data_IF_177870597271
#
_entry.id   IF_177870597271
#
_cell.length_a   1.000
_cell.length_b   1.000
_cell.length_c   1.000
_cell.angle_alpha   90.00
_cell.angle_beta   90.00
_cell.angle_gamma   90.00
#
_symmetry.space_group_name_H-M   'P 1'
#
loop_
_entity.id
_entity.type
_entity.pdbx_description
1 polymer ?
#
# COMPACT_ATOMS: atom_id res chain seq x y z
N UNK A 1 2.35 -49.15 -1.80
CA UNK A 1 2.24 -48.22 -0.79
C UNK A 1 2.59 -47.09 -1.81
N UNK A 2 1.60 -46.01 -1.94
CA UNK A 2 1.98 -44.69 -2.62
C UNK A 2 3.29 -44.14 -1.73
N UNK A 3 4.00 -43.10 -3.04
CA UNK A 3 4.87 -42.21 -2.00
C UNK A 3 3.81 -41.32 -1.42
N UNK A 4 3.66 -40.80 -0.22
CA UNK A 4 3.52 -39.91 0.20
C UNK A 4 3.32 -38.40 -0.46
N UNK A 5 2.31 -37.46 -0.63
CA UNK A 5 2.61 -36.61 -1.38
C UNK A 5 3.19 -35.48 -1.11
N UNK A 6 4.20 -34.70 -2.10
CA UNK A 6 5.31 -34.15 -1.63
C UNK A 6 4.30 -32.70 -0.66
N UNK A 7 4.54 -32.13 0.30
CA UNK A 7 3.68 -31.62 1.07
C UNK A 7 4.75 -30.22 1.39
N UNK A 8 4.84 -29.28 0.81
CA UNK A 8 5.79 -27.90 0.94
C UNK A 8 5.55 -27.40 2.21
N UNK A 9 6.44 -26.72 2.69
CA UNK A 9 5.55 -26.36 4.27
C UNK A 9 6.60 -24.93 4.28
N UNK A 10 6.02 -23.72 4.51
CA UNK A 10 6.88 -22.86 4.90
C UNK A 10 5.60 -22.32 6.60
N UNK A 11 7.22 -21.99 7.37
CA UNK A 11 6.35 -21.50 8.75
C UNK A 11 6.44 -19.92 8.78
N UNK A 12 5.10 -19.30 9.16
CA UNK A 12 4.79 -18.06 9.14
C UNK A 12 4.74 -17.44 10.21
N UNK A 13 6.14 -16.67 10.82
CA UNK A 13 5.98 -15.89 11.81
C UNK A 13 5.52 -14.28 11.60
N UNK A 14 5.35 -13.97 13.06
CA UNK A 14 5.54 -12.32 13.36
C UNK A 14 5.94 -11.95 14.33
N UNK A 15 7.26 -11.57 14.28
CA UNK A 15 8.52 -11.04 14.89
C UNK A 15 9.16 -11.77 15.94
N UNK A 16 8.93 -13.27 14.61
CA UNK A 16 10.25 -14.24 15.22
C UNK A 16 8.79 -15.62 16.08
N UNK A 17 7.69 -14.83 16.34
CA UNK A 17 6.64 -15.53 17.15
C UNK A 17 5.97 -16.58 15.91
N UNK A 18 6.14 -17.76 16.26
CA UNK A 18 5.18 -19.02 14.98
C UNK A 18 3.73 -18.67 15.17
N UNK A 19 3.51 -17.85 14.10
CA UNK A 19 1.92 -17.99 14.05
C UNK A 19 0.95 -19.00 13.57
N UNK A 20 1.81 -19.47 12.42
CA UNK A 20 1.09 -20.80 11.31
C UNK A 20 2.22 -21.59 10.52
N UNK A 21 1.42 -22.37 10.07
CA UNK A 21 2.17 -22.84 8.70
C UNK A 21 1.36 -22.61 7.31
N UNK A 22 1.91 -22.35 6.08
CA UNK A 22 1.45 -22.08 5.24
C UNK A 22 2.21 -23.32 4.22
N UNK A 23 1.38 -24.30 3.38
CA UNK A 23 1.14 -25.28 3.15
C UNK A 23 0.80 -25.36 1.63
N UNK A 24 1.55 -26.09 0.65
CA UNK A 24 1.47 -26.41 -0.51
C UNK A 24 1.35 -27.74 -0.94
N UNK A 25 0.05 -28.23 -1.60
CA UNK A 25 0.25 -29.59 -2.33
C UNK A 25 -0.22 -29.56 -3.94
N UNK A 26 0.38 -30.34 -5.10
CA UNK A 26 0.10 -30.44 -6.19
C UNK A 26 -1.43 -30.77 -6.45
N UNK A 27 -2.22 -31.64 -5.66
CA UNK A 27 -3.30 -32.30 -5.71
C UNK A 27 -4.52 -31.22 -4.73
N UNK A 28 -4.06 -30.70 -3.67
CA UNK A 28 -4.57 -30.13 -3.19
C UNK A 28 -4.94 -27.95 -3.21
N UNK A 29 -3.75 -27.80 -3.46
CA UNK A 29 -3.33 -26.33 -3.60
C UNK A 29 -2.77 -25.95 -2.65
N UNK A 30 -2.97 -24.80 -1.90
CA UNK A 30 -2.50 -23.90 -0.79
C UNK A 30 -3.38 -24.47 0.28
N UNK A 31 -2.77 -24.24 1.87
CA UNK A 31 -3.86 -24.16 2.91
C UNK A 31 -3.17 -23.24 3.87
N UNK A 32 -3.60 -22.95 4.87
CA UNK A 32 -2.82 -22.37 5.81
C UNK A 32 -3.13 -22.95 7.29
N UNK A 33 -2.57 -23.22 8.52
CA UNK A 33 -3.38 -24.07 10.13
C UNK A 33 -2.60 -22.67 10.61
N UNK A 34 -2.92 -22.19 11.85
CA UNK A 34 -2.62 -21.92 12.82
C UNK A 34 -2.49 -22.89 13.68
N UNK A 35 -0.87 -22.33 14.46
CA UNK A 35 0.07 -22.84 15.97
C UNK A 35 -0.55 -22.91 16.74
N UNK A 36 -0.62 -24.29 17.35
CA UNK A 36 -1.72 -24.54 18.64
C UNK A 36 -1.12 -23.12 19.87
N UNK A 37 -0.06 -23.11 19.68
CA UNK A 37 0.51 -21.56 20.51
C UNK A 37 0.31 -20.40 20.15
N UNK A 38 0.08 -19.98 19.10
CA UNK A 38 -0.22 -18.80 18.39
C UNK A 38 -1.45 -19.32 19.08
N UNK A 39 -2.56 -19.38 19.22
CA UNK A 39 -4.13 -19.80 19.46
C UNK A 39 -4.46 -19.87 21.00
N UNK A 40 -3.58 -20.40 21.55
CA UNK A 40 -3.31 -20.19 22.85
C UNK A 40 -2.96 -19.26 23.70
N UNK A 41 -2.52 -17.99 22.58
CA UNK A 41 -1.82 -17.05 23.56
C UNK A 41 -2.39 -15.77 23.42
N UNK A 42 -2.55 -15.20 24.77
CA UNK A 42 -3.67 -14.56 25.58
C UNK A 42 -4.04 -13.08 24.14
N UNK A 43 -2.83 -12.92 23.84
CA UNK A 43 -2.75 -11.87 23.07
C UNK A 43 -2.76 -12.22 21.00
N UNK A 44 -3.35 -13.91 20.96
CA UNK A 44 -3.23 -14.07 20.08
C UNK A 44 -4.64 -12.81 18.87
N UNK A 45 -4.55 -12.84 17.08
CA UNK A 45 -4.89 -12.22 16.64
C UNK A 45 -4.77 -13.04 15.16
N UNK A 46 -6.10 -13.17 14.05
CA UNK A 46 -5.98 -12.98 12.69
C UNK A 46 -4.64 -12.51 12.41
N UNK A 47 -3.90 -13.33 11.56
CA UNK A 47 -2.96 -13.17 10.75
C UNK A 47 -3.68 -12.08 8.93
N UNK A 48 -4.87 -12.27 8.73
CA UNK A 48 -5.53 -11.87 8.44
C UNK A 48 -6.91 -11.70 8.37
N UNK A 49 -8.18 -11.25 8.26
CA UNK A 49 -9.50 -11.01 8.33
C UNK A 49 -10.21 -12.36 7.57
N UNK A 50 -9.51 -12.72 6.63
CA UNK A 50 -9.64 -13.70 5.73
C UNK A 50 -9.55 -15.18 6.22
N UNK A 51 -8.61 -15.28 7.33
CA UNK A 51 -7.76 -16.16 8.45
C UNK A 51 -8.04 -16.32 9.21
N UNK A 52 -9.65 -16.20 10.07
CA UNK A 52 -10.13 -16.03 11.46
C UNK A 52 -9.60 -17.33 12.35
N UNK A 53 -9.04 -16.66 13.92
CA UNK A 53 -8.45 -17.79 14.43
C UNK A 53 -9.55 -18.77 14.66
N UNK A 54 -8.92 -19.95 14.05
CA UNK A 54 -9.49 -21.63 14.10
C UNK A 54 -8.87 -22.68 14.29
N UNK A 55 -8.61 -23.81 15.04
CA UNK A 55 -7.89 -25.13 14.42
C UNK A 55 -8.35 -25.41 13.54
N UNK A 56 -7.01 -26.44 12.96
CA UNK A 56 -7.14 -27.14 11.57
C UNK A 56 -6.60 -26.21 10.31
N UNK A 57 -6.60 -27.10 9.60
CA UNK A 57 -6.25 -26.45 8.06
C UNK A 57 -7.80 -25.50 7.39
N UNK A 58 -7.23 -24.16 6.90
CA UNK A 58 -7.90 -23.65 5.86
C UNK A 58 -7.37 -23.51 4.75
N UNK A 59 -8.51 -23.68 3.47
CA UNK A 59 -8.23 -23.70 2.09
C UNK A 59 -9.46 -23.07 1.26
N UNK A 60 -8.62 -22.76 0.19
CA UNK A 60 -9.69 -22.13 -0.68
C UNK A 60 -9.19 -20.87 -1.13
N UNK A 61 -9.62 -20.34 -1.83
CA UNK A 61 -9.42 -18.86 -2.98
C UNK A 61 -8.91 -17.85 -1.87
N UNK A 62 -9.75 -17.41 -0.97
CA UNK A 62 -9.88 -16.71 0.70
C UNK A 62 -7.71 -16.94 1.35
N UNK A 63 -7.49 -18.15 1.02
CA UNK A 63 -6.18 -18.49 1.54
C UNK A 63 -5.61 -18.40 0.39
N UNK A 64 -5.54 -18.18 -0.83
CA UNK A 64 -4.78 -17.95 -1.83
C UNK A 64 -4.77 -16.11 -1.79
N UNK A 65 -5.77 -15.59 -1.86
CA UNK A 65 -5.74 -14.51 -2.11
C UNK A 65 -5.17 -13.45 -0.79
N UNK A 66 -4.71 -13.68 0.62
CA UNK A 66 -3.92 -13.51 1.45
C UNK A 66 -2.71 -13.18 0.94
N UNK A 67 -2.00 -14.22 0.86
CA UNK A 67 -0.62 -14.83 0.34
C UNK A 67 -0.41 -14.31 -1.01
N UNK A 68 -0.93 -14.32 -2.02
CA UNK A 68 -0.85 -13.88 -3.19
C UNK A 68 -0.42 -12.50 -3.65
N UNK A 69 -1.31 -11.75 -2.38
CA UNK A 69 -1.20 -10.35 -2.75
C UNK A 69 -0.34 -9.75 -1.71
N UNK A 70 0.96 -10.58 -1.23
CA UNK A 70 2.13 -10.26 -0.47
C UNK A 70 3.20 -9.81 -1.64
N UNK A 71 2.58 -10.59 -2.79
CA UNK A 71 3.84 -10.78 -3.31
C UNK A 71 3.29 -9.34 -5.32
N UNK A 72 4.30 -8.67 -6.33
CA UNK A 72 4.15 -7.84 -7.04
C UNK A 72 2.81 -8.76 -7.44
N UNK A 73 1.78 -7.81 -8.24
CA UNK A 73 1.13 -7.84 -9.17
C UNK A 73 1.12 -8.90 -10.78
N UNK A 74 2.27 -8.34 -10.61
CA UNK A 74 2.71 -8.45 -13.01
C UNK A 74 3.27 -10.08 -12.97
N UNK A 75 2.89 -10.23 -13.63
CA UNK A 75 3.38 -11.97 -13.93
C UNK A 75 4.71 -12.16 -14.07
N UNK A 76 5.30 -11.15 -15.31
CA UNK A 76 6.15 -11.00 -15.99
C UNK A 76 7.35 -10.78 -14.80
N UNK A 77 6.80 -10.03 -13.92
CA UNK A 77 7.72 -9.60 -12.55
C UNK A 77 8.05 -10.50 -11.46
N UNK A 78 7.02 -11.64 -11.66
CA UNK A 78 6.88 -12.87 -10.70
C UNK A 78 7.97 -14.31 -11.18
N UNK A 79 7.56 -14.17 -12.52
CA UNK A 79 8.63 -14.89 -13.58
C UNK A 79 9.96 -14.67 -13.13
N UNK A 80 10.72 -13.48 -13.62
CA UNK A 80 11.84 -12.59 -13.38
C UNK A 80 12.51 -13.20 -11.71
N UNK A 81 11.43 -12.75 -10.51
CA UNK A 81 11.88 -13.16 -9.40
C UNK A 81 12.10 -14.22 -9.01
N UNK A 82 11.78 -15.26 -9.43
CA UNK A 82 11.19 -17.03 -9.58
C UNK A 82 12.85 -17.31 -10.49
N UNK A 83 13.02 -16.64 -11.40
CA UNK A 83 14.59 -17.15 -12.03
C UNK A 83 15.74 -16.72 -10.88
N UNK A 84 15.32 -15.44 -10.95
CA UNK A 84 16.56 -14.97 -9.87
C UNK A 84 16.47 -15.42 -8.39
N UNK A 85 15.72 -15.41 -8.00
CA UNK A 85 15.74 -16.07 -6.58
C UNK A 85 16.36 -17.61 -6.08
N UNK A 86 16.09 -18.10 -7.53
CA UNK A 86 16.45 -19.84 -7.78
C UNK A 86 15.04 -20.40 -7.15
N UNK A 87 13.87 -19.78 -7.23
CA UNK A 87 12.97 -20.40 -6.92
C UNK A 87 12.10 -21.66 -7.60
N UNK A 88 11.28 -22.48 -7.14
CA UNK A 88 11.05 -23.54 -7.34
C UNK A 88 9.91 -22.86 -8.93
N UNK A 89 9.30 -22.31 -8.81
CA UNK A 89 7.64 -21.53 -9.79
C UNK A 89 8.01 -20.31 -9.13
N UNK A 90 6.73 -19.55 -9.85
CA UNK A 90 6.54 -18.68 -9.81
C UNK A 90 5.52 -18.45 -9.24
N UNK A 91 4.88 -19.36 -8.21
CA UNK A 91 3.69 -19.80 -7.70
C UNK A 91 3.84 -19.09 -6.02
N UNK A 92 3.06 -18.32 -5.45
CA UNK A 92 2.95 -17.96 -4.33
C UNK A 92 3.58 -18.50 -3.62
N UNK A 93 3.63 -19.64 -2.67
CA UNK A 93 4.26 -20.54 -1.93
C UNK A 93 5.82 -20.83 -2.22
N UNK A 94 6.18 -20.49 -3.33
CA UNK A 94 7.15 -20.87 -3.79
C UNK A 94 8.10 -19.35 -4.24
N UNK A 95 7.55 -18.38 -4.23
CA UNK A 95 8.31 -16.83 -3.94
C UNK A 95 8.60 -16.59 -2.89
N UNK A 96 7.21 -16.93 -1.89
CA UNK A 96 7.53 -16.44 -0.82
C UNK A 96 8.46 -17.54 0.22
N UNK A 97 8.98 -18.23 0.07
CA UNK A 97 9.93 -18.98 0.13
C UNK A 97 11.21 -19.05 -0.01
N UNK A 98 11.29 -17.89 -1.12
CA UNK A 98 12.21 -17.45 -1.83
C UNK A 98 12.85 -15.70 -1.65
N UNK A 99 11.61 -15.02 -1.35
CA UNK A 99 11.74 -14.00 -0.69
C UNK A 99 10.77 -13.19 0.51
N UNK A 100 9.82 -14.09 0.79
CA UNK A 100 9.39 -13.62 2.02
C UNK A 100 10.25 -13.55 3.36
N UNK A 101 11.45 -13.45 3.45
CA UNK A 101 11.84 -12.84 4.99
C UNK A 101 11.56 -11.29 5.75
N UNK A 102 11.22 -10.57 3.92
CA UNK A 102 10.86 -9.10 4.65
C UNK A 102 9.92 -8.64 3.88
N UNK A 103 8.25 -8.83 4.29
CA UNK A 103 7.22 -8.47 3.22
C UNK A 103 6.69 -7.73 3.80
N UNK A 104 5.60 -6.45 3.15
CA UNK A 104 4.49 -5.65 3.82
C UNK A 104 4.02 -6.49 5.02
N UNK A 105 3.70 -5.65 6.15
CA UNK A 105 3.79 -5.75 7.54
C UNK A 105 4.29 -7.05 8.34
N UNK A 106 4.19 -7.48 9.18
CA UNK A 106 4.91 -8.55 9.71
C UNK A 106 5.16 -9.99 9.23
N UNK A 107 4.38 -10.19 8.20
CA UNK A 107 4.42 -11.65 8.44
C UNK A 107 6.17 -11.97 7.38
N UNK A 108 6.52 -12.99 8.21
CA UNK A 108 7.88 -13.96 7.55
C UNK A 108 7.66 -15.22 7.31
N UNK A 109 8.03 -15.24 6.07
CA UNK A 109 8.22 -17.03 5.46
C UNK A 109 9.55 -17.65 5.71
N UNK A 110 10.14 -18.65 6.42
CA UNK A 110 10.71 -19.37 6.84
C UNK A 110 10.63 -20.84 6.43
N UNK A 111 11.62 -21.72 5.95
CA UNK A 111 11.27 -22.63 5.87
C UNK A 111 10.64 -23.97 7.25
N UNK A 112 10.24 -24.87 7.29
CA UNK A 112 9.77 -25.09 8.22
C UNK A 112 10.52 -25.90 9.33
N UNK A 113 10.58 -25.46 10.44
CA UNK A 113 11.37 -25.93 11.42
C UNK A 113 12.99 -25.15 11.47
N UNK A 114 13.13 -24.19 10.19
CA UNK A 114 14.39 -23.19 10.44
C UNK A 114 14.20 -22.47 11.52
N UNK A 115 15.47 -22.29 12.33
CA UNK A 115 15.48 -21.21 13.77
C UNK A 115 15.75 -20.19 13.17
N UNK A 116 14.15 -18.94 13.49
CA UNK A 116 14.44 -17.64 13.19
C UNK A 116 15.92 -17.13 13.57
N UNK A 117 16.36 -17.24 14.74
CA UNK A 117 17.52 -16.69 15.63
C UNK A 117 16.70 -15.65 16.20
N UNK A 118 17.61 -14.67 16.89
CA UNK A 118 16.90 -13.04 17.55
C UNK A 118 16.17 -12.31 16.38
N UNK A 119 14.67 -12.36 16.58
CA UNK A 119 14.44 -11.98 15.27
C UNK A 119 14.22 -10.17 15.15
N UNK A 120 15.61 -9.60 16.24
CA UNK A 120 15.33 -8.06 16.58
C UNK A 120 16.79 -7.83 16.49
N UNK A 121 17.59 -8.43 16.38
CA UNK A 121 19.20 -8.57 15.81
C UNK A 121 18.76 -7.93 14.70
N UNK A 122 19.64 -6.59 14.55
CA UNK A 122 20.04 -5.84 13.09
C UNK A 122 21.27 -6.26 12.82
N UNK A 123 21.34 -6.86 11.43
CA UNK A 123 22.53 -7.01 10.92
C UNK A 123 22.15 -6.36 9.52
N UNK A 124 23.62 -5.73 8.60
CA UNK A 124 23.12 -4.92 7.73
C UNK A 124 24.94 -4.89 7.22
N UNK A 125 24.55 -4.38 6.02
CA UNK A 125 25.61 -3.58 5.61
C UNK A 125 25.72 -2.58 4.99
N UNK A 126 26.78 -1.43 5.78
CA UNK A 126 26.81 -0.08 5.18
C UNK A 126 26.41 0.24 3.57
N UNK A 127 26.09 1.14 3.56
CA UNK A 127 26.16 1.82 1.82
C UNK A 127 26.32 3.03 1.79
N UNK A 128 27.47 3.06 1.08
CA UNK A 128 27.99 4.29 0.38
C UNK A 128 26.85 4.54 -0.41
N UNK A 129 26.77 6.05 -1.14
CA UNK A 129 26.15 6.53 -2.47
C UNK A 129 26.19 6.04 -3.01
N UNK A 130 27.19 5.70 -3.81
CA UNK A 130 27.41 5.26 -4.93
C UNK A 130 26.92 3.47 -5.37
N UNK A 131 26.93 3.04 -3.88
CA UNK A 131 26.20 2.04 -4.02
C UNK A 131 24.49 1.67 -4.29
N UNK A 132 24.14 2.82 -3.52
CA UNK A 132 22.52 2.87 -3.69
C UNK A 132 22.26 2.83 -4.96
N UNK A 133 22.94 4.32 -5.84
CA UNK A 133 22.82 4.90 -6.77
C UNK A 133 22.62 3.40 -7.86
N UNK A 134 23.51 3.14 -7.85
CA UNK A 134 24.15 1.59 -8.60
C UNK A 134 22.82 0.68 -8.40
N UNK A 135 22.34 0.52 -7.20
CA UNK A 135 21.32 -0.75 -6.95
C UNK A 135 19.67 -0.23 -7.32
N UNK A 136 20.09 1.55 -7.43
CA UNK A 136 18.73 2.16 -8.09
C UNK A 136 18.76 2.20 -9.81
N UNK A 137 20.07 2.18 -10.22
CA UNK A 137 19.80 1.67 -11.58
C UNK A 137 20.14 0.61 -11.75
N UNK A 138 20.22 -0.60 -11.31
CA UNK A 138 20.39 -2.10 -11.62
C UNK A 138 18.42 -2.09 -11.85
N UNK A 139 17.54 -1.26 -10.95
CA UNK A 139 16.43 -1.83 -11.03
C UNK A 139 15.24 -1.77 -12.44
N UNK A 140 15.93 -1.04 -13.20
CA UNK A 140 15.53 -0.59 -14.56
C UNK A 140 15.35 -2.32 -15.24
N UNK A 141 16.65 -2.94 -15.05
CA UNK A 141 16.82 -4.35 -15.62
C UNK A 141 16.76 -5.75 -14.10
N UNK A 142 16.72 -5.23 -12.98
CA UNK A 142 16.68 -6.24 -11.69
C UNK A 142 16.14 -5.51 -10.73
N UNK A 143 14.39 -6.24 -10.77
CA UNK A 143 13.10 -5.60 -10.02
C UNK A 143 13.71 -5.93 -8.48
N UNK A 144 13.18 -5.41 -7.90
CA UNK A 144 13.22 -5.48 -6.59
C UNK A 144 15.08 -5.45 -5.99
N UNK A 145 15.80 -5.52 -6.71
CA UNK A 145 17.32 -5.53 -6.44
C UNK A 145 17.86 -6.37 -6.03
N UNK A 146 17.11 -7.23 -6.46
CA UNK A 146 17.63 -8.76 -5.68
C UNK A 146 19.10 -9.06 -6.62
N UNK A 147 20.14 -9.33 -6.28
CA UNK A 147 21.14 -10.28 -7.16
C UNK A 147 21.43 -11.52 -6.12
N UNK A 148 21.97 -12.85 -7.40
CA UNK A 148 21.27 -14.35 -6.52
C UNK A 148 22.54 -14.40 -5.21
N UNK A 149 23.97 -13.34 -5.33
CA UNK A 149 24.40 -13.75 -4.47
C UNK A 149 24.27 -13.28 -2.70
N UNK A 150 23.02 -12.39 -2.91
CA UNK A 150 22.72 -11.38 -2.37
C UNK A 150 21.87 -12.69 -0.84
N UNK A 151 22.50 -11.77 0.35
CA UNK A 151 21.62 -12.73 1.82
C UNK A 151 20.41 -12.10 1.90
N UNK A 152 19.99 -11.24 1.25
CA UNK A 152 18.48 -10.21 1.66
C UNK A 152 17.87 -10.46 0.62
N UNK A 153 16.37 -10.58 1.00
CA UNK A 153 15.31 -10.97 0.43
C UNK A 153 13.98 -10.75 0.77
N UNK A 154 13.45 -9.31 -0.19
CA UNK A 154 12.50 -8.30 0.41
C UNK A 154 11.28 -8.82 -0.79
N UNK A 155 9.71 -8.87 -0.10
CA UNK A 155 9.02 -8.65 -1.30
C UNK A 155 7.93 -7.60 -1.37
N UNK A 156 7.68 -6.54 -1.59
CA UNK A 156 7.02 -5.96 -2.29
C UNK A 156 6.02 -5.40 -2.73
N UNK A 157 4.51 -5.20 -2.44
CA UNK A 157 3.74 -5.27 -3.72
C UNK A 157 3.24 -4.17 -4.04
N UNK A 158 3.12 -3.61 -5.37
CA UNK A 158 2.30 -3.02 -6.60
C UNK A 158 3.50 -3.25 -7.54
N UNK A 159 2.98 -2.27 -9.26
CA UNK A 159 3.46 -2.46 -10.26
C UNK A 159 4.98 -1.72 -10.19
N UNK A 160 5.37 -0.36 -9.69
CA UNK A 160 6.42 0.72 -9.33
C UNK A 160 7.65 0.10 -9.21
N UNK A 161 8.67 -0.41 -10.22
CA UNK A 161 10.06 -0.74 -9.60
C UNK A 161 10.61 0.12 -8.40
N UNK A 162 11.03 -0.35 -7.01
CA UNK A 162 11.07 0.01 -6.25
C UNK A 162 12.33 -0.99 -5.26
N UNK A 163 13.31 -0.49 -4.74
CA UNK A 163 14.58 -1.30 -3.31
C UNK A 163 13.34 -1.03 -1.95
N UNK A 164 14.77 -1.29 -0.86
CA UNK A 164 13.91 -0.86 0.10
C UNK A 164 15.42 -1.46 1.06
N UNK A 165 15.96 -0.36 1.86
CA UNK A 165 17.08 -0.14 3.14
C UNK A 165 16.61 -0.13 4.46
N UNK A 166 17.70 -0.63 5.48
CA UNK A 166 17.19 0.44 6.58
C UNK A 166 18.12 1.44 6.87
N UNK A 167 17.85 2.35 7.39
CA UNK A 167 17.98 3.67 7.81
C UNK A 167 18.14 3.47 9.41
N UNK A 168 20.04 3.50 10.03
CA UNK A 168 20.03 3.86 11.32
C UNK A 168 21.53 4.33 11.79
N UNK A 169 21.69 4.85 12.40
CA UNK A 169 22.29 5.68 13.07
C UNK A 169 23.15 6.43 12.26
N UNK A 170 22.00 7.34 11.33
CA UNK A 170 22.72 7.78 10.53
C UNK A 170 23.45 7.72 9.20
N UNK A 171 22.79 6.14 8.49
CA UNK A 171 23.83 5.34 7.89
C UNK A 171 22.81 4.56 6.84
N UNK A 172 22.95 4.53 5.64
CA UNK A 172 22.00 3.27 5.16
C UNK A 172 21.96 2.28 5.22
N UNK A 173 21.75 1.02 5.43
CA UNK A 173 22.29 -0.60 5.59
C UNK A 173 21.51 -1.35 4.86
N UNK A 174 22.27 -1.82 3.91
CA UNK A 174 21.60 -3.30 3.35
C UNK A 174 21.38 -4.43 4.48
N UNK A 175 20.12 -4.65 4.62
CA UNK A 175 20.05 -5.83 5.78
C UNK A 175 20.46 -6.88 5.47
N UNK A 176 20.76 -7.84 6.27
CA UNK A 176 20.71 -9.19 6.20
C UNK A 176 19.99 -10.02 7.17
N UNK A 177 19.20 -11.22 6.78
CA UNK A 177 18.93 -12.11 7.22
C UNK A 177 17.27 -12.03 7.55
N UNK A 178 16.90 -11.91 8.79
CA UNK A 178 15.39 -11.09 9.13
C UNK A 178 15.62 -9.78 9.56
N UNK A 179 16.69 -9.17 9.67
CA UNK A 179 16.63 -7.51 9.66
C UNK A 179 15.66 -6.79 8.43
N UNK A 180 14.84 -6.14 9.38
CA UNK A 180 13.86 -5.11 8.36
C UNK A 180 14.30 -4.49 7.70
N UNK A 181 13.71 -3.81 6.45
CA UNK A 181 14.32 -2.88 6.03
C UNK A 181 13.21 -1.85 6.91
N UNK A 182 13.37 -0.51 6.77
CA UNK A 182 12.75 0.88 7.03
C UNK A 182 12.30 2.02 6.22
N UNK A 183 12.70 1.68 4.93
CA UNK A 183 12.43 3.05 3.76
C UNK A 183 12.40 2.13 2.69
N UNK A 184 11.32 2.62 1.54
CA UNK A 184 11.37 2.11 0.73
C UNK A 184 11.93 2.98 -0.48
N UNK A 185 12.70 2.84 -1.41
CA UNK A 185 13.04 3.63 -2.58
C UNK A 185 12.21 3.44 -3.98
N UNK A 186 11.93 3.95 -4.27
CA UNK A 186 10.80 4.89 -5.82
C UNK A 186 11.53 4.92 -6.40
N UNK A 187 12.13 4.62 -7.60
CA UNK A 187 12.60 5.32 -9.00
C UNK A 187 11.41 6.05 -9.43
N UNK A 188 12.27 7.28 -9.96
CA UNK A 188 11.00 7.93 -11.10
C UNK A 188 10.11 7.17 -12.26
N UNK A 189 8.76 6.77 -12.36
CA UNK A 189 8.43 5.98 -13.84
C UNK A 189 8.58 6.76 -14.75
N UNK A 190 9.12 5.73 -15.97
CA UNK A 190 9.24 6.62 -17.54
C UNK A 190 7.49 6.72 -17.58
N UNK A 191 7.37 6.38 -18.98
CA UNK A 191 6.23 6.38 -20.13
C UNK A 191 5.53 4.72 -19.58
N UNK A 192 4.35 5.33 -18.59
CA UNK A 192 3.45 3.91 -17.78
C UNK A 192 2.41 3.54 -19.13
N UNK A 193 1.64 2.95 -18.58
CA UNK A 193 0.75 2.00 -19.84
C UNK A 193 -0.69 3.49 -20.30
N UNK A 194 -0.59 3.27 -21.39
CA UNK A 194 -1.34 4.35 -22.20
C UNK A 194 -0.78 5.64 -22.26
N UNK A 195 0.68 5.57 -22.62
CA UNK A 195 1.45 7.24 -22.60
C UNK A 195 1.23 7.81 -21.96
N UNK A 196 0.83 7.92 -20.76
CA UNK A 196 1.39 8.71 -20.04
C UNK A 196 2.73 8.89 -19.03
N UNK A 197 3.36 10.42 -19.37
CA UNK A 197 4.43 10.71 -19.17
C UNK A 197 4.49 10.85 -17.57
N UNK A 198 4.76 10.21 -16.94
CA UNK A 198 5.20 9.68 -15.24
C UNK A 198 6.99 10.01 -14.97
N UNK A 199 7.76 10.88 -15.99
CA UNK A 199 9.15 11.18 -15.65
C UNK A 199 9.22 11.81 -14.04
N UNK A 200 8.29 12.72 -13.87
CA UNK A 200 8.36 13.56 -12.34
C UNK A 200 7.42 12.84 -11.18
N UNK A 201 7.43 11.19 -11.39
CA UNK A 201 6.89 10.72 -10.60
C UNK A 201 6.93 11.02 -9.42
N UNK A 202 8.17 11.15 -9.01
CA UNK A 202 8.81 11.32 -7.45
C UNK A 202 8.10 12.21 -7.17
N UNK A 203 8.39 13.67 -7.43
CA UNK A 203 8.25 15.36 -7.19
C UNK A 203 6.58 15.20 -7.20
N UNK A 204 5.95 14.19 -7.87
CA UNK A 204 4.05 14.32 -8.48
C UNK A 204 3.55 13.61 -7.23
N UNK A 205 4.15 12.36 -6.64
CA UNK A 205 4.01 11.50 -5.54
C UNK A 205 4.22 12.62 -4.33
N UNK A 206 5.43 12.74 -4.12
CA UNK A 206 5.90 14.21 -3.09
C UNK A 206 4.79 15.19 -2.74
N UNK A 207 4.48 15.78 -3.95
CA UNK A 207 3.55 17.18 -3.98
C UNK A 207 2.28 16.18 -3.63
N UNK A 208 1.53 15.03 -3.78
CA UNK A 208 0.35 14.79 -3.36
C UNK A 208 0.30 14.05 -2.27
N UNK A 209 1.32 13.80 -1.64
CA UNK A 209 1.26 12.93 0.06
C UNK A 209 1.71 14.44 0.75
N UNK A 210 2.64 15.78 0.39
CA UNK A 210 2.27 17.01 1.25
C UNK A 210 0.78 17.64 1.27
N UNK A 211 0.26 17.57 -0.01
CA UNK A 211 -1.22 18.14 -0.20
C UNK A 211 -2.22 17.36 0.70
N UNK A 212 -2.31 15.92 0.96
CA UNK A 212 -2.80 15.20 1.84
C UNK A 212 -2.84 15.50 2.95
N UNK A 213 -1.60 15.85 3.20
CA UNK A 213 -1.08 16.31 4.67
C UNK A 213 -1.53 17.24 5.22
N UNK A 214 -1.14 18.51 4.41
CA UNK A 214 -2.24 19.53 4.66
C UNK A 214 -3.76 19.65 4.90
N UNK A 215 -4.41 18.78 4.63
CA UNK A 215 -5.74 18.66 4.06
C UNK A 215 -6.03 17.54 5.64
N UNK A 216 -4.85 17.75 6.32
CA UNK A 216 -5.11 16.84 7.61
C UNK A 216 -5.30 14.85 7.30
N UNK A 217 -5.02 14.79 6.48
CA UNK A 217 -5.24 13.29 6.51
C UNK A 217 -3.30 12.36 6.70
N UNK A 218 -3.91 11.57 7.32
CA UNK A 218 -2.55 10.73 7.92
C UNK A 218 -2.13 10.50 6.52
N UNK A 219 -0.77 10.44 6.59
CA UNK A 219 0.41 9.57 5.44
C UNK A 219 1.51 9.48 6.08
N UNK A 220 1.84 8.32 4.79
CA UNK A 220 3.38 8.32 5.27
C UNK A 220 4.23 9.05 5.18
N UNK A 221 5.51 9.16 5.78
CA UNK A 221 6.52 10.28 5.66
C UNK A 221 7.40 10.11 3.94
N UNK A 222 7.36 10.75 3.59
CA UNK A 222 8.21 10.61 2.11
C UNK A 222 9.07 12.34 2.20
N UNK A 223 10.88 11.75 1.45
CA UNK A 223 11.43 12.79 1.09
C UNK A 223 12.20 12.53 0.07
N UNK A 224 12.31 13.69 -0.78
CA UNK A 224 13.14 13.52 -2.29
C UNK A 224 14.44 12.71 -1.97
N UNK A 225 15.04 12.19 -2.20
CA UNK A 225 16.45 12.05 -2.05
C UNK A 225 17.49 11.96 -3.54
N UNK A 226 18.38 12.35 -3.87
CA UNK A 226 19.77 11.84 -4.27
C UNK A 226 20.77 10.93 -4.32
N UNK A 227 21.06 10.21 -4.58
CA UNK A 227 22.31 9.52 -4.96
C UNK A 227 22.61 9.26 -6.31
N UNK A 228 24.06 9.97 -6.50
CA UNK A 228 24.93 10.53 -7.95
C UNK A 228 23.61 10.63 -8.80
N UNK A 229 23.19 10.36 -9.19
CA UNK A 229 22.29 10.89 -11.14
C UNK A 229 21.21 10.14 -10.59
N UNK A 230 20.71 9.42 -9.49
CA UNK A 230 19.39 8.83 -8.89
C UNK A 230 18.70 10.08 -8.31
N UNK A 231 17.74 10.54 -8.82
CA UNK A 231 16.72 10.86 -7.35
C UNK A 231 15.39 9.94 -7.38
N UNK A 232 15.52 10.05 -6.18
CA UNK A 232 14.20 8.77 -5.54
C UNK A 232 13.04 9.25 -4.74
N UNK A 233 11.87 8.76 -4.68
CA UNK A 233 11.16 9.04 -3.60
C UNK A 233 11.63 8.10 -2.18
N UNK A 234 12.19 8.51 -1.16
CA UNK A 234 12.61 7.79 0.07
C UNK A 234 11.36 7.79 0.86
N UNK A 235 10.59 6.76 0.94
CA UNK A 235 9.30 6.19 1.91
C UNK A 235 9.62 5.99 3.24
N UNK A 236 9.32 6.17 4.34
CA UNK A 236 8.80 5.57 5.66
C UNK A 236 8.27 4.66 5.68
N UNK A 237 8.62 3.55 6.14
CA UNK A 237 7.43 2.07 6.33
C UNK A 237 6.91 2.89 7.09
N UNK A 238 5.68 3.01 7.74
CA UNK A 238 4.77 2.72 8.39
C UNK A 238 4.42 1.49 9.11
N UNK A 239 4.39 0.37 8.35
CA UNK A 239 4.73 -0.78 9.14
C UNK A 239 5.93 -1.42 10.04
N UNK A 240 6.64 -0.37 10.12
CA UNK A 240 7.99 -0.69 10.93
C UNK A 240 8.40 0.27 12.22
N UNK A 241 8.39 -0.07 13.00
CA UNK A 241 8.68 0.69 14.00
C UNK A 241 10.28 0.24 14.87
N UNK A 242 11.07 1.65 15.77
CA UNK A 242 12.11 1.25 16.56
C UNK A 242 11.29 0.09 17.57
N UNK A 243 12.33 -0.58 18.68
CA UNK A 243 11.58 -1.16 20.02
C UNK A 243 12.84 -0.36 20.85
N UNK A 244 12.08 -0.20 21.75
CA UNK A 244 13.08 0.81 23.28
C UNK A 244 13.84 -0.22 23.78
N UNK A 245 13.76 -2.04 23.59
CA UNK A 245 14.95 -2.63 24.29
C UNK A 245 16.10 -2.81 22.83
N UNK A 246 16.22 -1.84 21.62
CA UNK A 246 16.70 -2.45 20.52
C UNK A 246 16.23 -2.98 19.76
N UNK A 247 16.24 -2.87 18.50
CA UNK A 247 15.52 -3.60 17.41
C UNK A 247 14.65 -3.06 16.38
N UNK A 248 13.78 -3.57 15.52
CA UNK A 248 13.28 -3.13 14.87
C UNK A 248 11.70 -3.96 14.56
N UNK A 249 10.51 -3.40 15.10
CA UNK A 249 9.49 -4.77 14.99
C UNK A 249 8.82 -4.16 13.69
N UNK A 250 7.73 -5.31 13.55
CA UNK A 250 7.10 -5.16 12.10
C UNK A 250 5.74 -5.03 12.93
N UNK A 251 4.56 -4.48 12.17
CA UNK A 251 3.58 -3.82 12.34
C UNK A 251 2.56 -5.15 11.65
N UNK A 252 2.30 -5.67 11.74
CA UNK A 252 0.53 -6.79 11.09
C UNK A 252 -0.03 -5.80 10.18
N UNK A 253 -0.01 -5.98 9.18
CA UNK A 253 -0.59 -4.64 8.03
C UNK A 253 -1.15 -5.93 7.05
N UNK A 254 -2.31 -5.77 6.28
CA UNK A 254 -3.28 -6.48 4.93
C UNK A 254 -3.60 -4.96 4.06
N UNK A 255 -3.89 -5.24 3.29
CA UNK A 255 -4.26 -4.43 2.14
C UNK A 255 -5.95 -5.03 1.75
N UNK A 256 -6.39 -3.56 1.48
CA UNK A 256 -8.15 -4.00 1.65
C UNK A 256 -8.40 -5.43 0.56
N UNK A 257 -7.93 -5.36 -0.45
CA UNK A 257 -7.74 -6.73 -1.23
C UNK A 257 -8.14 -7.60 -0.18
N UNK A 258 -6.72 -7.78 0.26
CA UNK A 258 -6.42 -9.23 1.34
C UNK A 258 -7.94 -8.88 1.91
N UNK A 259 -8.00 -8.15 2.95
CA UNK A 259 -9.01 -7.79 4.13
C UNK A 259 -10.39 -8.32 3.17
N UNK A 260 -11.09 -7.86 2.24
CA UNK A 260 -11.98 -8.59 1.31
C UNK A 260 -12.12 -9.59 1.06
N UNK A 261 -10.58 -10.67 0.92
CA UNK A 261 -10.44 -11.75 -0.16
C UNK A 261 -10.47 -11.84 -1.02
N UNK A 262 -10.05 -11.12 -1.80
CA UNK A 262 -9.80 -10.38 -3.52
C UNK A 262 -8.49 -10.84 -4.10
N UNK A 263 -8.18 -11.84 -4.95
CA UNK A 263 -7.43 -11.38 -5.87
C UNK A 263 -6.31 -10.56 -6.58
N UNK A 264 -5.18 -10.02 -6.53
CA UNK A 264 -4.36 -9.23 -7.07
C UNK A 264 -4.95 -9.08 -8.37
N UNK A 265 -5.51 -10.05 -9.47
CA UNK A 265 -5.90 -9.42 -10.65
C UNK A 265 -7.68 -8.65 -10.67
N UNK A 266 -7.93 -8.25 -9.55
CA UNK A 266 -9.27 -7.89 -9.44
C UNK A 266 -9.16 -6.51 -8.28
N UNK A 267 -7.70 -5.98 -8.65
CA UNK A 267 -7.57 -4.57 -7.65
C UNK A 267 -8.81 -3.25 -8.00
N UNK A 268 -9.48 -3.38 -9.33
CA UNK A 268 -9.81 -2.24 -9.76
C UNK A 268 -11.45 -2.68 -9.76
N UNK A 269 -11.87 -1.90 -9.81
CA UNK A 269 -13.47 -2.01 -9.23
C UNK A 269 -14.74 -2.52 -10.65
N UNK A 270 -14.08 -1.65 -12.12
CA UNK A 270 -14.55 -2.35 -12.88
C UNK A 270 -13.85 -3.69 -13.61
N UNK A 271 -12.87 -4.40 -13.01
CA UNK A 271 -12.48 -5.27 -13.07
C UNK A 271 -12.95 -6.22 -11.64
N UNK A 272 -14.04 -6.23 -11.64
CA UNK A 272 -15.09 -7.17 -10.54
C UNK A 272 -14.58 -6.62 -8.83
N UNK A 273 -13.60 -6.00 -8.92
CA UNK A 273 -12.42 -5.51 -7.76
C UNK A 273 -13.77 -5.04 -6.55
N UNK A 274 -13.43 -4.59 -5.48
CA UNK A 274 -14.34 -3.99 -4.30
C UNK A 274 -14.18 -2.53 -4.82
N UNK A 275 -15.35 -1.46 -4.47
CA UNK A 275 -15.53 -0.39 -4.58
C UNK A 275 -15.12 0.43 -3.60
N UNK A 276 -16.06 1.86 -3.27
CA UNK A 276 -15.94 2.54 -2.22
C UNK A 276 -17.18 2.20 -0.81
N UNK A 277 -17.91 1.47 -1.47
CA UNK A 277 -18.92 1.10 -0.86
C UNK A 277 -18.74 -0.22 -0.13
N UNK A 278 -17.97 -1.32 -0.53
CA UNK A 278 -17.55 -2.26 0.27
C UNK A 278 -16.16 -2.15 0.80
N UNK A 279 -15.24 -1.13 0.96
CA UNK A 279 -14.51 -0.09 1.67
C UNK A 279 -15.03 0.55 3.14
N UNK A 280 -16.02 1.10 2.82
CA UNK A 280 -16.66 1.85 4.19
C UNK A 280 -17.30 0.44 4.84
N UNK A 281 -17.93 -0.14 4.26
CA UNK A 281 -18.72 -1.40 4.98
C UNK A 281 -17.55 -2.36 5.76
N UNK A 282 -16.48 -2.79 4.54
CA UNK A 282 -15.23 -2.66 5.31
C UNK A 282 -15.30 -2.70 6.95
N UNK A 283 -15.10 -1.22 6.94
CA UNK A 283 -14.30 -0.13 8.31
C UNK A 283 -15.51 0.00 8.97
N UNK A 284 -16.90 -0.84 8.96
CA UNK A 284 -17.75 -1.09 10.09
C UNK A 284 -17.45 -2.07 11.01
N UNK A 285 -16.27 -2.96 11.11
CA UNK A 285 -15.76 -3.30 11.61
C UNK A 285 -14.48 -3.20 12.72
N UNK A 286 -13.89 -1.93 11.93
CA UNK A 286 -13.24 -1.11 12.68
C UNK A 286 -12.61 -0.75 14.40
N UNK A 287 -11.72 -1.28 15.10
CA UNK A 287 -11.71 -0.65 16.84
C UNK A 287 -11.96 0.89 16.73
N UNK A 288 -10.99 1.66 15.07
CA UNK A 288 -11.73 3.03 15.52
C UNK A 288 -13.03 3.22 14.24
N UNK A 289 -13.92 2.96 14.14
CA UNK A 289 -14.94 2.99 13.26
C UNK A 289 -15.05 3.85 12.77
N UNK A 290 -15.71 4.94 13.65
CA UNK A 290 -15.71 6.49 13.37
C UNK A 290 -14.93 7.04 12.30
N UNK A 291 -13.60 6.95 12.88
CA UNK A 291 -12.35 7.91 12.35
C UNK A 291 -11.82 7.15 11.28
N UNK A 292 -11.72 5.86 11.11
CA UNK A 292 -11.53 5.29 9.90
C UNK A 292 -12.16 5.47 8.58
N UNK A 293 -13.82 5.41 9.01
CA UNK A 293 -14.81 5.91 7.86
C UNK A 293 -14.65 7.18 7.71
N UNK A 294 -14.27 8.25 7.90
CA UNK A 294 -13.66 9.64 7.66
C UNK A 294 -12.67 9.80 6.92
N UNK A 295 -11.24 8.94 7.59
CA UNK A 295 -10.59 8.81 6.87
C UNK A 295 -10.58 8.77 5.64
N UNK A 296 -11.03 7.36 5.34
CA UNK A 296 -11.40 6.74 4.12
C UNK A 296 -12.30 7.86 3.25
N UNK A 297 -13.16 8.28 3.56
CA UNK A 297 -14.30 8.99 2.95
C UNK A 297 -13.54 10.28 2.08
N UNK A 298 -12.92 10.72 3.15
CA UNK A 298 -11.86 12.12 3.38
C UNK A 298 -10.83 11.74 2.08
N UNK A 299 -10.23 10.36 2.02
CA UNK A 299 -8.90 9.85 1.01
C UNK A 299 -9.66 9.50 -0.43
N UNK A 300 -10.86 9.21 -0.49
CA UNK A 300 -11.69 9.38 -1.37
C UNK A 300 -12.11 10.59 -2.20
N UNK A 301 -12.68 11.70 -1.37
CA UNK A 301 -12.62 12.97 -1.97
C UNK A 301 -11.08 13.86 -2.33
N UNK A 302 -10.15 13.26 -1.25
CA UNK A 302 -8.99 13.86 -2.03
C UNK A 302 -8.15 13.52 -3.33
N UNK A 303 -8.71 12.13 -3.58
CA UNK A 303 -8.06 11.12 -5.01
C UNK A 303 -8.62 12.08 -5.84
N UNK A 304 -10.00 12.46 -5.79
CA UNK A 304 -10.56 13.52 -6.64
C UNK A 304 -10.05 14.73 -6.91
N UNK A 305 -10.04 15.20 -5.69
CA UNK A 305 -9.21 16.87 -5.66
C UNK A 305 -7.92 17.03 -5.98
N UNK A 306 -7.22 16.14 -5.92
CA UNK A 306 -5.97 15.85 -6.95
C UNK A 306 -5.36 15.29 -8.14
N UNK A 307 -6.99 14.70 -8.23
CA UNK A 307 -6.53 13.78 -9.89
C UNK A 307 -5.79 12.79 -9.45
N UNK A 308 -5.82 11.68 -8.28
CA UNK A 308 -5.29 10.68 -8.62
C UNK A 308 -6.14 9.12 -8.60
N UNK A 309 -6.05 8.79 -9.37
CA UNK A 309 -7.23 8.07 -10.32
C UNK A 309 -6.33 6.61 -9.67
N UNK A 310 -5.37 6.60 -9.50
CA UNK A 310 -4.90 4.89 -8.94
C UNK A 310 -5.03 4.61 -7.79
N UNK A 311 -6.28 5.01 -6.95
CA UNK A 311 -6.45 4.61 -5.67
C UNK A 311 -7.35 3.58 -5.87
N UNK A 312 -7.06 2.13 -5.59
CA UNK A 312 -7.62 1.04 -5.81
C UNK A 312 -7.08 0.31 -4.44
N UNK A 313 -8.08 -0.85 -4.32
CA UNK A 313 -7.93 -1.32 -3.17
C UNK A 313 -6.96 -1.98 -2.57
N UNK A 314 -5.40 -2.19 -3.37
CA UNK A 314 -4.42 -2.04 -2.59
C UNK A 314 -4.14 -0.82 -2.26
N UNK A 315 -4.19 0.60 -2.34
CA UNK A 315 -3.20 1.51 -1.73
C UNK A 315 -4.47 1.91 -0.39
N UNK A 316 -5.61 1.12 0.25
CA UNK A 316 -5.78 1.50 1.53
C UNK A 316 -5.20 0.17 2.21
N UNK A 317 -4.84 0.00 3.51
CA UNK A 317 -4.23 -0.83 4.35
C UNK A 317 -5.06 -0.72 5.85
N UNK A 318 -5.12 -1.65 6.47
CA UNK A 318 -5.10 -2.04 7.80
C UNK A 318 -4.27 -2.52 8.55
N UNK A 319 -3.76 -1.78 9.73
CA UNK A 319 -2.95 -2.61 10.77
C UNK A 319 -3.49 -3.35 11.48
N UNK A 320 -3.32 -4.70 11.55
CA UNK A 320 -3.76 -5.64 12.49
C UNK A 320 -3.79 -6.21 13.93
N UNK A 321 -4.11 -6.46 15.16
CA UNK A 321 -3.55 -6.84 16.50
C UNK A 321 -5.11 -7.02 17.15
N UNK A 322 -4.41 -7.72 18.11
CA UNK A 322 -5.24 -8.40 19.53
C UNK A 322 -6.52 -7.55 19.80
N UNK A 323 -6.71 -6.10 19.75
CA UNK A 323 -7.75 -5.26 19.66
C UNK A 323 -8.83 -4.88 18.69
N UNK A 324 -8.31 -6.10 17.30
CA UNK A 324 -9.31 -6.20 15.95
C UNK A 324 -7.91 -4.92 14.95
N UNK A 325 -8.72 -4.03 13.96
CA UNK A 325 -8.36 -3.94 13.13
C UNK A 325 -8.48 -2.30 12.69
N UNK A 326 -7.43 -1.28 12.45
CA UNK A 326 -7.89 0.07 11.97
C UNK A 326 -6.82 0.29 10.76
N UNK A 327 -7.66 1.72 10.00
CA UNK A 327 -6.33 2.00 9.03
C UNK A 327 -5.50 2.45 9.47
N UNK A 328 -4.62 2.21 8.40
CA UNK A 328 -3.23 3.04 8.35
C UNK A 328 -3.11 3.96 7.74
N UNK A 329 -1.87 4.59 7.71
CA UNK A 329 -1.85 6.20 7.31
C UNK A 329 -1.83 5.88 5.90
N UNK A 330 -2.32 6.48 4.74
CA UNK A 330 -2.46 6.92 3.49
C UNK A 330 -1.13 6.70 2.90
N UNK A 331 -0.82 6.21 1.58
CA UNK A 331 0.21 5.99 0.82
C UNK A 331 0.17 5.95 -0.60
N UNK A 332 1.39 5.99 -1.90
CA UNK A 332 0.79 5.79 -2.61
C UNK A 332 -0.16 6.92 -3.87
N UNK A 333 -0.07 8.00 -3.44
CA UNK A 333 -1.17 9.32 -3.98
C UNK A 333 -0.24 9.67 -5.32
N UNK A 334 -0.72 9.31 -6.59
CA UNK A 334 0.19 10.49 -7.57
C UNK A 334 -1.29 10.66 -8.41
N UNK A 335 -0.79 11.71 -9.05
CA UNK A 335 -2.20 12.78 -9.65
C UNK A 335 -1.70 12.51 -11.24
N UNK A 336 -2.94 12.39 -11.49
CA UNK A 336 -2.68 12.14 -13.42
C UNK A 336 -3.01 13.69 -14.11
N UNK A 337 -2.66 15.00 -12.91
CA UNK A 337 -3.16 16.57 -13.59
C UNK A 337 -2.07 16.74 -14.22
N UNK A 338 -0.91 16.31 -14.22
CA UNK A 338 0.35 16.90 -15.41
C UNK A 338 0.20 16.46 -16.50
N UNK A 339 -0.33 15.27 -16.81
CA UNK A 339 -0.41 14.66 -18.13
C UNK A 339 -2.22 15.11 -18.56
N UNK A 340 -2.80 15.55 -18.00
CA UNK A 340 -4.08 16.45 -18.42
C UNK A 340 -3.72 17.55 -19.13
N UNK A 341 -2.64 18.27 -18.18
CA UNK A 341 -2.35 19.52 -18.76
C UNK A 341 -1.76 19.40 -19.89
N UNK A 342 -0.84 18.47 -20.08
CA UNK A 342 0.08 18.34 -21.89
C UNK A 342 -1.10 18.31 -22.68
N UNK A 343 -2.44 17.80 -22.23
CA UNK A 343 -3.25 17.46 -23.69
C UNK A 343 -2.52 15.81 -24.41
N UNK A 344 -2.28 14.84 -23.17
CA UNK A 344 -1.68 13.42 -23.35
C UNK A 344 -3.32 12.41 -23.08
N UNK A 345 -4.06 13.15 -22.57
CA UNK A 345 -5.30 12.40 -23.07
C UNK A 345 -6.96 13.83 -23.30
N UNK A 346 -7.18 13.12 -23.60
CA UNK A 346 -9.14 13.58 -22.98
C UNK A 346 -9.79 13.51 -21.91
N UNK A 347 -9.91 14.57 -21.55
CA UNK A 347 -11.28 14.25 -20.09
C UNK A 347 -11.65 13.44 -19.75
N UNK A 348 -12.30 12.87 -20.88
CA UNK A 348 -13.14 11.47 -21.39
C UNK A 348 -12.76 9.92 -20.33
N UNK A 349 -11.13 10.45 -20.69
CA UNK A 349 -10.39 9.21 -20.56
C UNK A 349 -9.79 9.06 -18.69
N UNK A 350 -9.88 9.82 -18.16
CA UNK A 350 -9.77 9.75 -16.75
C UNK A 350 -10.62 9.49 -15.74
N UNK A 351 -10.24 8.32 -14.76
CA UNK A 351 -11.40 7.86 -14.08
C UNK A 351 -10.85 7.46 -12.91
N UNK A 352 -11.34 7.93 -11.96
CA UNK A 352 -11.27 7.27 -10.09
C UNK A 352 -11.10 5.58 -10.49
N UNK A 353 -10.78 5.24 -9.93
CA UNK A 353 -10.69 3.37 -9.77
C UNK A 353 -11.56 3.26 -9.14
N UNK A 354 -12.16 3.99 -7.92
CA UNK A 354 -13.35 3.63 -7.58
C UNK A 354 -14.45 4.56 -7.90
N UNK A 355 -16.09 3.97 -8.04
CA UNK A 355 -16.97 4.89 -8.57
C UNK A 355 -17.81 5.18 -7.71
N UNK A 356 -18.66 6.54 -7.93
CA UNK A 356 -18.99 7.16 -6.62
C UNK A 356 -20.60 7.72 -7.21
N UNK A 357 -21.45 7.75 -6.94
CA UNK A 357 -23.24 8.11 -6.57
C UNK A 357 -24.07 7.18 -6.58
N UNK A 358 -25.69 7.24 -7.12
CA UNK A 358 -26.37 6.72 -7.15
C UNK A 358 -26.61 5.44 -8.13
N UNK A 359 -25.83 6.29 -9.34
CA UNK A 359 -24.82 5.76 -10.43
C UNK A 359 -23.62 5.42 -10.28
N UNK A 360 -22.97 4.62 -11.46
CA UNK A 360 -21.61 4.65 -10.95
C UNK A 360 -21.07 5.93 -12.00
N UNK A 361 -20.41 6.44 -11.46
CA UNK A 361 -19.47 8.24 -12.12
C UNK A 361 -18.02 7.57 -11.60
N UNK A 362 -17.41 7.28 -12.89
CA UNK A 362 -15.97 7.32 -12.43
C UNK A 362 -14.91 8.09 -13.01
N UNK A 363 -15.71 9.06 -14.14
CA UNK A 363 -14.95 9.98 -14.85
C UNK A 363 -14.79 11.62 -14.28
N UNK A 364 -13.34 11.93 -14.03
CA UNK A 364 -13.12 13.20 -12.85
C UNK A 364 -14.24 14.31 -13.31
N UNK A 365 -14.17 14.63 -14.64
CA UNK A 365 -15.02 16.05 -14.76
C UNK A 365 -16.79 15.63 -14.87
N UNK A 366 -17.33 14.64 -14.58
CA UNK A 366 -18.43 13.63 -14.52
C UNK A 366 -18.78 14.04 -12.86
N UNK A 367 -17.56 13.86 -12.17
CA UNK A 367 -17.76 13.78 -10.53
C UNK A 367 -18.52 14.91 -10.31
N UNK A 368 -19.31 15.12 -8.73
CA UNK A 368 -19.94 15.85 -8.16
C UNK A 368 -19.73 15.75 -6.14
N UNK A 369 -19.52 16.73 -5.89
CA UNK A 369 -19.36 16.71 -4.36
C UNK A 369 -20.49 15.33 -3.53
N UNK A 370 -21.72 15.96 -4.39
CA UNK A 370 -23.28 15.02 -3.77
C UNK A 370 -22.75 13.64 -4.22
N UNK A 371 -21.85 12.87 -4.95
CA UNK A 371 -21.72 11.59 -5.38
C UNK A 371 -20.84 10.90 -4.34
N UNK A 372 -20.60 11.65 -3.68
CA UNK A 372 -19.42 11.07 -2.56
C UNK A 372 -20.79 11.10 -1.34
N UNK A 373 -21.22 11.82 -1.02
CA UNK A 373 -22.50 11.98 0.03
C UNK A 373 -23.36 10.52 -0.26
N UNK A 374 -23.89 10.92 -2.02
CA UNK A 374 -24.65 9.28 -2.43
C UNK A 374 -24.08 8.14 -1.96
N UNK A 375 -22.64 7.88 -2.27
CA UNK A 375 -22.30 6.45 -2.15
C UNK A 375 -21.91 6.47 -0.41
N UNK A 376 -21.69 7.12 0.41
CA UNK A 376 -21.14 6.98 1.72
C UNK A 376 -22.80 6.72 2.48
N UNK A 377 -23.78 7.34 1.80
CA UNK A 377 -25.06 6.91 2.26
C UNK A 377 -25.38 5.68 1.79
N UNK A 378 -25.61 4.96 1.14
CA UNK A 378 -25.62 3.61 0.88
C UNK A 378 -24.66 2.74 1.12
N UNK A 379 -23.63 2.99 1.73
CA UNK A 379 -22.89 2.54 2.91
C UNK A 379 -23.23 2.50 3.86
N UNK A 380 -24.28 3.48 4.28
CA UNK A 380 -24.99 3.58 5.72
C UNK A 380 -23.86 4.21 6.97
N UNK A 381 -22.47 4.93 6.44
CA UNK A 381 -21.89 5.93 7.58
C UNK A 381 -22.84 6.92 7.45
N UNK A 382 -22.64 7.20 9.38
CA UNK A 382 -23.43 8.04 10.04
C UNK A 382 -23.47 9.47 9.18
N UNK A 383 -24.62 10.32 9.53
CA UNK A 383 -24.46 11.51 8.69
C UNK A 383 -24.02 12.53 9.15
N UNK A 384 -23.09 12.25 10.38
CA UNK A 384 -22.28 13.30 11.11
C UNK A 384 -21.07 13.30 10.76
N UNK A 385 -20.59 11.71 10.39
CA UNK A 385 -19.15 11.97 9.54
C UNK A 385 -19.25 11.98 8.41
N UNK A 386 -20.37 11.92 7.65
CA UNK A 386 -20.05 12.18 5.83
C UNK A 386 -20.45 13.76 6.30
N UNK A 387 -20.99 14.87 6.97
CA UNK A 387 -20.72 15.99 7.07
C UNK A 387 -19.33 16.21 7.13
N UNK A 388 -18.20 16.23 8.22
CA UNK A 388 -17.24 16.47 8.98
C UNK A 388 -16.14 16.32 7.38
N UNK A 389 -16.36 14.73 7.22
CA UNK A 389 -15.63 14.30 5.91
C UNK A 389 -15.53 16.43 4.70
N UNK A 390 -16.78 16.78 4.56
CA UNK A 390 -16.63 17.26 3.50
C UNK A 390 -16.04 19.09 4.53
N UNK A 391 -16.49 19.16 5.67
CA UNK A 391 -16.52 20.57 6.18
C UNK A 391 -14.75 21.08 6.41
N UNK A 392 -14.35 19.25 7.44
CA UNK A 392 -12.70 19.49 7.53
C UNK A 392 -11.74 19.93 6.64
N UNK A 393 -12.44 19.21 5.50
CA UNK A 393 -11.96 19.66 4.21
C UNK A 393 -11.83 21.23 3.36
N UNK A 394 -12.69 21.74 3.52
CA UNK A 394 -13.31 23.10 2.77
C UNK A 394 -12.55 23.90 4.04
N UNK A 395 -12.86 23.15 5.15
CA UNK A 395 -12.43 24.80 6.31
C UNK A 395 -10.86 25.03 6.27
N UNK A 396 -9.95 24.21 5.44
CA UNK A 396 -8.44 23.52 5.50
C UNK A 396 -8.03 23.99 3.89
N UNK A 397 -8.52 23.55 3.13
CA UNK A 397 -8.51 23.22 1.70
C UNK A 397 -7.57 24.22 0.88
N UNK A 398 -8.52 25.62 1.25
CA UNK A 398 -7.36 26.56 0.25
C UNK A 398 -6.33 27.00 0.74
N UNK A 399 -6.12 27.40 2.04
CA UNK A 399 -4.92 27.66 2.48
C UNK A 399 -3.85 26.77 2.82
N UNK A 400 -4.36 25.64 2.85
CA UNK A 400 -3.21 24.32 2.80
C UNK A 400 -2.75 24.41 1.31
N UNK A 401 -3.21 24.47 0.22
CA UNK A 401 -2.85 24.10 -1.27
C UNK A 401 -1.91 25.76 -1.25
N UNK A 402 -2.00 26.71 -0.74
CA UNK A 402 -1.51 28.19 -0.84
C UNK A 402 0.12 27.63 0.17
N UNK A 403 -0.51 27.15 1.28
CA UNK A 403 0.77 26.65 2.60
C UNK A 403 2.02 26.14 1.25
N UNK A 404 1.19 24.83 0.99
CA UNK A 404 1.86 23.55 0.02
C UNK A 404 2.86 24.51 -0.84
N UNK A 405 2.17 25.13 -1.76
CA UNK A 405 2.80 25.95 -2.89
C UNK A 405 4.17 26.50 -2.41
N UNK A 406 3.83 27.64 -1.37
CA UNK A 406 4.61 28.73 -1.27
C UNK A 406 6.22 27.99 -0.47
N UNK A 407 5.66 26.40 0.19
CA UNK A 407 6.72 25.49 0.84
C UNK A 407 7.45 25.09 -0.25
N UNK A 408 7.03 24.50 -1.75
CA UNK A 408 7.62 24.10 -2.39
C UNK A 408 9.17 24.12 -2.25
N UNK A 409 10.34 23.16 -2.54
CA UNK A 409 11.80 23.72 -3.08
C UNK A 409 12.00 24.43 -4.03
N UNK A 410 13.00 25.46 -4.19
CA UNK A 410 13.70 25.76 -5.31
C UNK A 410 14.05 24.78 -6.30
N UNK A 411 13.32 25.28 -7.26
CA UNK A 411 13.64 24.30 -8.31
C UNK A 411 12.56 23.30 -8.89
N UNK A 412 11.36 23.11 -7.96
CA UNK A 412 10.31 22.27 -8.03
C UNK A 412 9.87 22.38 -9.49
N UNK A 413 9.30 21.08 -10.32
CA UNK A 413 9.22 21.55 -11.87
C UNK A 413 7.15 21.91 -11.83
N UNK A 414 6.98 23.05 -12.37
CA UNK A 414 6.02 24.09 -12.45
C UNK A 414 5.12 22.97 -13.01
N UNK A 415 5.69 22.07 -14.08
CA UNK A 415 5.04 21.07 -15.06
C UNK A 415 4.27 20.30 -14.11
N UNK A 416 4.56 19.69 -13.47
CA UNK A 416 3.73 18.99 -12.02
C UNK A 416 3.30 19.97 -10.93
N UNK A 417 3.83 20.70 -10.52
CA UNK A 417 3.14 21.75 -9.49
C UNK A 417 1.70 22.49 -9.67
N UNK A 418 1.78 23.02 -10.85
CA UNK A 418 0.97 23.70 -11.34
C UNK A 418 -0.50 23.16 -11.44
N UNK A 419 -0.27 22.15 -12.26
CA UNK A 419 -1.42 21.24 -12.99
C UNK A 419 -2.37 20.90 -11.62
N UNK A 420 -1.51 20.18 -10.44
CA UNK A 420 -1.91 19.81 -9.80
C UNK A 420 -2.85 20.13 -8.51
N UNK A 421 -1.76 21.89 -8.26
CA UNK A 421 -2.35 22.79 -7.75
C UNK A 421 -3.64 23.34 -8.31
N UNK A 422 -3.91 23.69 -9.40
CA UNK A 422 -5.00 24.36 -10.46
C UNK A 422 -6.01 23.28 -10.21
N UNK A 423 -5.95 21.89 -10.32
CA UNK A 423 -6.89 21.29 -10.38
C UNK A 423 -7.29 21.04 -9.10
N UNK A 424 -6.52 20.69 -8.08
CA UNK A 424 -6.76 20.85 -6.53
C UNK A 424 -7.90 22.07 -6.36
N UNK A 425 -7.73 23.24 -6.76
CA UNK A 425 -8.63 24.64 -6.54
C UNK A 425 -9.49 24.51 -7.04
N UNK A 426 -9.86 23.97 -8.56
CA UNK A 426 -11.38 23.58 -9.45
C UNK A 426 -11.82 22.69 -8.20
N UNK A 427 -11.58 21.65 -8.14
CA UNK A 427 -12.48 20.60 -7.12
C UNK A 427 -12.50 21.13 -6.23
N UNK A 428 -11.66 22.44 -5.08
CA UNK A 428 -12.10 22.32 -3.78
C UNK A 428 -13.28 23.70 -3.67
N UNK A 429 -12.94 24.51 -5.24
CA UNK A 429 -14.61 25.72 -4.97
C UNK A 429 -15.48 24.83 -5.14
N UNK A 430 -15.89 23.86 -6.12
CA UNK A 430 -16.94 22.80 -6.26
C UNK A 430 -17.27 22.32 -4.76
N UNK A 431 -16.76 21.99 -3.96
CA UNK A 431 -16.55 21.16 -2.52
C UNK A 431 -17.41 22.02 -2.01
N UNK A 432 -16.80 23.64 -1.69
CA UNK A 432 -16.99 24.63 -1.03
C UNK A 432 -18.46 25.16 -1.28
N UNK A 433 -18.59 25.31 -2.87
CA UNK A 433 -19.59 25.82 -3.27
C UNK A 433 -20.76 24.76 -2.30
N UNK A 434 -20.67 23.43 -2.64
CA UNK A 434 -21.65 22.31 -2.23
C UNK A 434 -22.01 22.49 -0.67
N UNK A 435 -20.95 22.67 0.33
CA UNK A 435 -20.93 23.08 2.00
C UNK A 435 -21.98 24.12 1.89
N UNK A 436 -21.62 25.63 1.58
CA UNK A 436 -22.48 27.06 0.97
C UNK A 436 -23.90 26.55 0.74
N UNK A 437 -24.19 25.94 0.06
CA UNK A 437 -25.69 25.12 -0.55
C UNK A 437 -26.78 24.33 0.64
N UNK A 438 -25.86 24.24 2.03
CA UNK A 438 -26.78 23.55 3.17
C UNK A 438 -26.89 22.28 2.87
N UNK A 439 -26.07 21.60 2.22
CA UNK A 439 -26.48 20.08 2.79
C UNK A 439 -25.77 19.83 4.15
N UNK A 440 -25.39 20.30 4.92
CA UNK A 440 -24.92 20.71 6.21
C UNK A 440 -25.79 21.05 7.14
N UNK A 441 -27.37 21.47 7.06
CA UNK A 441 -28.60 21.41 7.70
C UNK A 441 -29.15 20.40 7.15
N UNK A 442 -29.77 19.73 8.60
CA UNK A 442 -30.60 18.26 8.62
C UNK A 442 -30.29 17.93 9.57
N UNK A 443 -31.11 17.85 10.73
CA UNK A 443 -30.81 16.30 11.63
C UNK A 443 -30.98 15.13 11.44
#
# INVERSE_FOLDING_TARGET
MGRPPVVRRLDVRINGRLAGEYRFTPAGGVSFAYDAGWLAWEFAFPISRQLPLRSGAQSGTHVNAVFENLLPDNPDLRRRIAERAEARSDRPHDLLAAIGRDCIGAMQFLPHGADPGDPFRVDGVPQAEAQIAAAIRDLAEWPLGIRAEDPFRISLAGAQEKTAFLWKDDTWLKPAGLTPTTHIFKRRMGIVSHGIDMTDSVENEWLCLKLAAALGLPVNEARIETFEDQTVLVVTRFDRTPRAKGGILRLPQEDFLQALGFESGQKYQEHGGPGMQDGLRLLEGSSERAADQLLFLKAQIVNWILAAIDGHAKNYSLFLGPGGFRMTPLYDIVSAAPAMANGAFRNRELRLAMSVGRRRHYRLDQIRPRHFEETSDRARVPSDIRRRAFVDLVETGLAAFEEVANALPAGFPDRVAGPIIDHARDRMSLLTARCGAGLIEGP
#
